data_IF_425135290924
#
_entry.id   IF_425135290924
#
_cell.length_a   1.000
_cell.length_b   1.000
_cell.length_c   1.000
_cell.angle_alpha   90.00
_cell.angle_beta   90.00
_cell.angle_gamma   90.00
#
_symmetry.space_group_name_H-M   'P 1'
#
loop_
_entity.id
_entity.type
_entity.pdbx_description
1 polymer ?
#
# COMPACT_ATOMS: atom_id res chain seq x y z
N UNK A 1 30.33 5.44 23.93
CA UNK A 1 30.53 5.67 22.69
C UNK A 1 29.43 5.07 22.06
N UNK A 2 29.29 3.82 21.18
CA UNK A 2 28.62 3.13 20.67
C UNK A 2 27.06 3.43 21.03
N UNK A 3 26.60 3.58 22.43
CA UNK A 3 25.03 3.46 22.55
C UNK A 3 24.40 4.62 21.82
N UNK A 4 25.05 6.20 21.74
CA UNK A 4 24.92 7.17 21.08
C UNK A 4 24.58 6.77 19.73
N UNK A 5 25.31 6.54 18.85
CA UNK A 5 25.15 6.77 17.97
C UNK A 5 24.14 5.82 17.19
N UNK A 6 23.64 4.43 18.06
CA UNK A 6 22.66 3.88 17.96
C UNK A 6 21.05 4.44 18.07
N UNK A 7 21.03 5.63 19.02
CA UNK A 7 19.78 6.19 19.46
C UNK A 7 19.72 7.62 18.15
N UNK A 8 20.80 7.89 17.78
CA UNK A 8 20.66 8.87 16.77
C UNK A 8 20.16 8.23 15.44
N UNK A 9 20.71 7.49 14.68
CA UNK A 9 20.31 6.40 13.65
C UNK A 9 18.79 5.97 13.91
N UNK A 10 18.08 6.11 15.29
CA UNK A 10 16.85 5.29 15.46
C UNK A 10 15.91 6.16 15.09
N UNK A 11 16.70 7.47 15.61
CA UNK A 11 15.92 9.06 15.41
C UNK A 11 15.56 9.50 13.71
N UNK A 12 16.40 9.34 13.74
CA UNK A 12 16.63 9.56 11.74
C UNK A 12 15.78 8.41 11.16
N UNK A 13 15.50 7.54 11.52
CA UNK A 13 14.52 5.97 11.42
C UNK A 13 13.59 6.53 11.17
N UNK A 14 13.31 7.00 12.48
CA UNK A 14 11.67 7.27 12.98
C UNK A 14 11.32 9.11 11.94
N UNK A 15 12.11 9.67 12.10
CA UNK A 15 11.44 11.12 11.11
C UNK A 15 11.30 10.79 9.68
N UNK A 16 12.08 10.31 9.37
CA UNK A 16 12.12 9.60 7.82
C UNK A 16 11.13 8.48 7.14
N UNK A 17 10.47 7.86 8.28
CA UNK A 17 9.83 6.72 8.30
C UNK A 17 8.34 7.75 8.37
N UNK A 18 8.22 8.48 9.52
CA UNK A 18 6.99 9.47 9.66
C UNK A 18 6.86 10.72 8.61
N UNK A 19 7.74 11.34 7.83
CA UNK A 19 7.88 12.18 6.43
C UNK A 19 7.16 11.03 5.99
N UNK A 20 7.93 10.11 5.40
CA UNK A 20 7.53 9.35 4.06
C UNK A 20 5.93 8.62 3.86
N UNK A 21 5.63 8.29 5.38
CA UNK A 21 4.33 7.56 5.92
C UNK A 21 3.09 8.53 5.94
N UNK A 22 3.86 10.22 6.49
CA UNK A 22 2.68 11.23 6.64
C UNK A 22 2.33 11.78 5.35
N UNK A 23 3.55 11.54 4.23
CA UNK A 23 3.10 11.94 3.10
C UNK A 23 2.14 11.01 2.51
N UNK A 24 2.52 9.71 2.51
CA UNK A 24 1.38 8.58 1.80
C UNK A 24 -0.24 9.14 2.43
N UNK A 25 -0.38 8.82 4.18
CA UNK A 25 -1.51 9.26 4.36
C UNK A 25 -1.98 10.54 4.01
N UNK A 26 -1.12 11.47 4.21
CA UNK A 26 -1.93 13.17 3.62
C UNK A 26 -2.43 12.65 1.74
N UNK A 27 -1.58 12.48 1.20
CA UNK A 27 -2.12 11.54 -0.29
C UNK A 27 -3.58 11.20 -0.25
N UNK A 28 -3.94 9.55 0.64
CA UNK A 28 -4.99 9.73 0.52
C UNK A 28 -6.17 10.42 1.20
N UNK A 29 -5.89 11.31 2.44
CA UNK A 29 -6.84 12.31 3.21
C UNK A 29 -6.94 13.28 1.82
N UNK A 30 -6.19 13.90 0.87
CA UNK A 30 -6.39 14.44 -0.50
C UNK A 30 -7.40 14.12 -1.40
N UNK A 31 -7.09 12.63 -1.72
CA UNK A 31 -8.09 11.87 -2.45
C UNK A 31 -9.23 11.69 -1.54
N UNK A 32 -9.14 11.15 -0.56
CA UNK A 32 -10.27 11.41 0.58
C UNK A 32 -11.04 13.09 -0.15
N UNK A 33 -10.66 13.85 0.20
CA UNK A 33 -11.36 15.35 -0.21
C UNK A 33 -11.97 15.74 -1.46
N UNK A 34 -11.80 14.81 -2.00
CA UNK A 34 -12.62 14.91 -3.77
C UNK A 34 -14.00 14.71 -3.09
N UNK A 35 -14.29 13.92 -2.62
CA UNK A 35 -15.88 14.14 -2.41
C UNK A 35 -16.25 15.12 -1.23
N UNK A 36 -15.52 16.55 -1.41
CA UNK A 36 -15.81 17.33 -0.56
C UNK A 36 -16.32 18.33 -1.51
N UNK A 37 -15.65 18.55 -2.53
CA UNK A 37 -15.87 19.19 -4.05
C UNK A 37 -16.87 18.35 -4.85
N UNK A 38 -16.67 17.41 -5.37
CA UNK A 38 -17.23 16.60 -6.54
C UNK A 38 -18.63 16.20 -5.47
N UNK A 39 -19.42 16.39 -6.47
CA UNK A 39 -20.82 15.80 -6.17
C UNK A 39 -20.50 14.01 -6.16
N UNK A 40 -22.13 13.65 -6.15
CA UNK A 40 -22.19 12.30 -6.83
C UNK A 40 -21.90 11.48 -7.99
N UNK A 41 -20.98 12.59 -8.88
CA UNK A 41 -20.95 11.95 -10.40
C UNK A 41 -19.27 11.73 -10.51
N UNK A 42 -18.51 11.09 -9.92
CA UNK A 42 -17.75 10.45 -10.42
C UNK A 42 -18.11 9.39 -11.65
N UNK A 43 -17.43 9.90 -13.19
CA UNK A 43 -17.75 8.65 -14.01
C UNK A 43 -17.04 7.42 -13.30
N UNK A 44 -17.79 5.88 -14.06
CA UNK A 44 -17.16 4.75 -13.39
C UNK A 44 -15.82 4.37 -14.37
N UNK A 45 -15.70 5.59 -15.87
CA UNK A 45 -14.37 5.14 -16.44
C UNK A 45 -13.34 6.09 -15.38
N UNK A 46 -13.57 7.08 -14.95
CA UNK A 46 -12.40 7.68 -14.02
C UNK A 46 -11.94 6.70 -12.50
N UNK A 47 -13.28 6.04 -12.13
CA UNK A 47 -13.18 5.25 -11.24
C UNK A 47 -12.27 3.70 -11.43
N UNK A 48 -11.92 3.34 -12.41
CA UNK A 48 -11.59 2.42 -13.41
C UNK A 48 -9.84 2.69 -13.73
N UNK A 49 -9.73 4.12 -14.18
CA UNK A 49 -8.67 4.41 -14.49
C UNK A 49 -7.71 4.42 -13.04
N UNK A 50 -8.27 5.20 -12.05
CA UNK A 50 -7.63 5.27 -10.45
C UNK A 50 -7.24 3.77 -10.01
N UNK A 51 -8.23 2.62 -10.42
CA UNK A 51 -7.67 1.62 -9.85
C UNK A 51 -6.51 0.88 -10.77
N UNK A 52 -6.42 1.22 -11.96
CA UNK A 52 -5.90 0.80 -12.72
C UNK A 52 -4.69 0.99 -12.45
N UNK A 53 -4.52 2.59 -12.32
CA UNK A 53 -3.28 2.88 -12.47
C UNK A 53 -2.50 2.85 -11.00
N UNK A 54 -3.32 3.00 -9.55
CA UNK A 54 -2.50 2.56 -8.18
C UNK A 54 -2.22 0.76 -8.75
N UNK A 55 -2.87 -0.11 -9.39
CA UNK A 55 -2.60 -1.75 -9.16
C UNK A 55 -0.92 -1.34 -9.98
N UNK A 56 -1.01 -0.66 -11.21
CA UNK A 56 0.23 -0.35 -11.62
C UNK A 56 1.28 0.03 -11.09
N UNK A 57 1.07 0.80 -10.38
CA UNK A 57 1.83 1.13 -9.51
C UNK A 57 2.37 0.47 -8.45
N UNK A 58 1.88 -0.67 -7.59
CA UNK A 58 1.74 -1.26 -6.69
C UNK A 58 2.45 -2.14 -7.18
N UNK A 59 2.30 -3.57 -8.38
CA UNK A 59 3.20 -3.74 -9.10
C UNK A 59 4.08 -3.84 -9.65
N UNK A 60 4.65 -2.80 -9.93
CA UNK A 60 5.73 -1.84 -10.47
C UNK A 60 6.85 -1.75 -8.89
N UNK A 61 6.17 -1.20 -7.98
CA UNK A 61 7.11 -0.87 -6.66
C UNK A 61 7.06 -2.41 -5.51
N UNK A 62 6.41 -3.10 -5.76
CA UNK A 62 6.18 -4.77 -5.00
C UNK A 62 8.15 -5.37 -5.75
N UNK A 63 7.66 -5.19 -7.13
CA UNK A 63 9.12 -5.93 -7.87
C UNK A 63 10.31 -4.68 -7.51
N UNK A 64 10.54 -3.50 -7.59
CA UNK A 64 12.28 -2.63 -8.01
C UNK A 64 12.03 -2.50 -6.82
N UNK A 65 10.96 -2.09 -5.90
CA UNK A 65 11.65 -1.10 -4.54
C UNK A 65 11.21 -2.59 -3.34
N UNK A 66 11.27 -3.37 -3.30
CA UNK A 66 10.91 -4.46 -2.50
C UNK A 66 11.25 -5.90 -2.68
N UNK A 67 11.18 -6.38 -3.83
CA UNK A 67 11.70 -7.95 -3.88
C UNK A 67 13.09 -7.92 -4.78
N UNK A 68 13.64 -7.00 -5.31
CA UNK A 68 14.72 -6.87 -5.97
C UNK A 68 15.41 -6.09 -4.77
N UNK A 69 15.39 -5.54 -3.62
CA UNK A 69 16.46 -5.26 -2.34
C UNK A 69 16.23 -6.20 -1.38
N UNK A 70 15.19 -7.26 -1.53
CA UNK A 70 14.73 -8.01 -0.69
C UNK A 70 16.06 -8.92 -1.15
N UNK A 71 16.32 -9.41 -2.13
CA UNK A 71 16.81 -10.43 -3.29
C UNK A 71 18.84 -9.88 -2.46
N UNK A 72 19.03 -9.09 -2.60
CA UNK A 72 20.38 -8.33 -3.02
C UNK A 72 20.49 -8.48 -1.41
N UNK A 73 19.48 -7.80 0.05
CA UNK A 73 20.07 -7.84 0.95
C UNK A 73 20.68 -8.92 1.12
N UNK A 74 19.63 -10.33 1.04
CA UNK A 74 19.81 -11.48 1.26
C UNK A 74 21.48 -12.25 0.75
N UNK A 75 22.03 -11.91 -0.29
CA UNK A 75 23.18 -12.15 -0.66
C UNK A 75 24.29 -12.03 0.09
N UNK A 76 24.85 -13.59 0.43
CA UNK A 76 26.48 -13.37 1.39
C UNK A 76 25.33 -13.94 2.82
N UNK A 77 24.13 -14.20 2.57
CA UNK A 77 23.26 -14.39 4.44
C UNK A 77 23.79 -15.96 4.67
N UNK A 78 22.51 -16.31 5.39
CA UNK A 78 22.87 -18.05 5.67
C UNK A 78 21.54 -18.39 4.89
N UNK A 79 20.78 -17.68 4.64
CA UNK A 79 19.54 -18.16 3.54
C UNK A 79 19.82 -17.63 2.35
N UNK A 80 19.74 -18.27 0.83
CA UNK A 80 19.59 -17.80 -0.23
C UNK A 80 18.72 -17.04 -1.12
N UNK A 81 19.33 -16.19 -1.28
CA UNK A 81 18.14 -14.50 -1.72
C UNK A 81 16.47 -15.12 -2.35
N UNK A 82 16.77 -16.04 -3.12
CA UNK A 82 15.74 -16.58 -3.48
C UNK A 82 14.85 -17.34 -2.75
N UNK A 83 15.55 -18.00 -1.74
CA UNK A 83 14.33 -18.37 -0.53
C UNK A 83 13.93 -17.76 0.26
N UNK A 84 14.55 -16.33 0.56
CA UNK A 84 14.15 -15.58 1.30
C UNK A 84 12.78 -14.51 0.84
N UNK A 85 13.31 -14.23 -0.60
CA UNK A 85 12.43 -13.32 -1.14
C UNK A 85 10.34 -14.42 -1.43
N UNK A 86 11.09 -15.63 -2.02
CA UNK A 86 9.92 -16.39 -2.30
C UNK A 86 9.32 -16.85 -0.90
N UNK A 87 10.06 -17.00 0.02
CA UNK A 87 9.28 -17.53 1.27
C UNK A 87 8.49 -16.28 1.83
N UNK A 88 9.24 -14.98 1.90
CA UNK A 88 8.88 -13.56 2.56
C UNK A 88 7.54 -13.33 1.47
N UNK A 89 7.88 -13.48 0.30
CA UNK A 89 6.15 -13.27 -0.60
C UNK A 89 5.27 -14.02 -0.21
N UNK A 90 5.25 -15.44 -0.16
CA UNK A 90 4.39 -16.53 0.44
C UNK A 90 3.79 -16.36 1.79
N UNK A 91 4.44 -15.86 2.51
CA UNK A 91 3.66 -15.85 3.99
C UNK A 91 3.03 -14.38 4.02
N UNK A 92 3.57 -12.98 3.21
CA UNK A 92 2.47 -11.94 2.88
C UNK A 92 0.89 -12.30 1.94
N UNK A 93 1.68 -12.72 1.35
CA UNK A 93 -0.13 -13.58 0.20
C UNK A 93 -0.50 -14.24 1.20
N UNK A 94 -0.33 -15.23 1.84
CA UNK A 94 -1.12 -15.84 3.01
C UNK A 94 -1.50 -15.11 3.90
N UNK A 95 -0.84 -14.33 4.86
CA UNK A 95 -1.24 -13.31 5.27
C UNK A 95 -2.81 -12.68 5.22
N UNK A 96 -2.24 -12.23 3.81
CA UNK A 96 -3.81 -11.64 3.79
C UNK A 96 -4.37 -11.90 2.95
N UNK A 97 -4.37 -13.59 2.68
CA UNK A 97 -5.57 -14.42 2.13
C UNK A 97 -6.02 -14.97 3.63
N UNK A 98 -5.16 -15.03 4.54
CA UNK A 98 -6.08 -15.18 5.71
C UNK A 98 -7.04 -14.43 6.19
N UNK A 99 -6.42 -12.67 6.74
CA UNK A 99 -7.10 -11.98 6.76
C UNK A 99 -8.23 -11.94 5.87
N UNK A 100 -8.10 -11.87 4.44
CA UNK A 100 -9.95 -11.81 4.01
C UNK A 100 -10.65 -12.77 4.58
N UNK A 101 -10.35 -14.10 4.74
CA UNK A 101 -11.18 -14.92 5.43
C UNK A 101 -11.21 -15.21 6.60
N UNK A 102 -10.69 -13.88 7.51
CA UNK A 102 -11.17 -13.67 8.65
C UNK A 102 -12.00 -12.68 8.99
N UNK A 103 -11.33 -11.47 8.34
CA UNK A 103 -12.47 -10.61 8.92
C UNK A 103 -13.55 -10.49 7.39
N UNK A 104 -14.48 -10.05 7.89
CA UNK A 104 -15.67 -9.75 7.25
C UNK A 104 -15.51 -8.45 6.56
N UNK A 105 -15.13 -8.47 5.01
CA UNK A 105 -15.23 -7.54 4.02
C UNK A 105 -15.61 -7.58 2.72
N UNK A 106 -15.89 -6.55 1.69
CA UNK A 106 -16.90 -7.04 0.55
C UNK A 106 -15.53 -6.08 -0.25
N UNK A 107 -15.62 -6.79 -1.53
CA UNK A 107 -15.19 -6.33 -3.04
C UNK A 107 -16.20 -5.38 -3.43
N UNK A 108 -15.84 -4.38 -4.28
CA UNK A 108 -17.05 -3.55 -4.91
C UNK A 108 -18.06 -4.78 -5.94
N UNK A 109 -17.31 -5.23 -6.65
CA UNK A 109 -18.22 -6.16 -7.56
C UNK A 109 -18.28 -7.79 -6.90
N UNK A 110 -18.27 -7.89 -5.90
CA UNK A 110 -18.76 -9.13 -5.36
C UNK A 110 -20.20 -9.27 -5.26
N UNK A 111 -20.88 -9.76 -5.19
CA UNK A 111 -22.21 -10.81 -5.10
C UNK A 111 -22.63 -10.43 -3.86
N UNK A 112 -21.93 -10.45 -2.47
CA UNK A 112 -22.04 -10.61 -1.19
C UNK A 112 -20.51 -10.38 -0.58
N UNK A 113 -21.07 -10.47 0.59
CA UNK A 113 -20.01 -10.11 2.03
C UNK A 113 -18.71 -11.13 1.74
N UNK A 114 -18.16 -11.17 2.07
CA UNK A 114 -16.90 -12.23 2.08
C UNK A 114 -16.46 -12.59 3.67
N UNK A 115 -14.98 -13.72 3.92
CA UNK A 115 -14.81 -14.22 5.23
C UNK A 115 -16.26 -14.27 6.18
N UNK A 116 -15.92 -13.87 7.53
CA UNK A 116 -16.72 -14.73 8.67
C UNK A 116 -18.26 -13.67 8.61
N UNK A 117 -19.88 -14.51 8.19
CA UNK A 117 -20.73 -13.63 8.30
C UNK A 117 -20.71 -12.46 9.97
N UNK A 118 -20.94 -11.26 8.58
CA UNK A 118 -21.59 -10.48 9.18
C UNK A 118 -22.46 -9.65 9.08
N UNK A 119 -23.15 -9.27 10.09
CA UNK A 119 -24.52 -8.21 9.60
C UNK A 119 -23.79 -6.52 9.49
N UNK A 120 -22.68 -6.45 8.88
CA UNK A 120 -22.26 -4.85 8.87
C UNK A 120 -22.79 -4.95 7.56
N UNK A 121 -22.98 -2.83 7.51
CA UNK A 121 -23.31 -2.56 6.30
C UNK A 121 -21.91 -2.37 5.27
N UNK A 122 -22.40 -2.96 3.70
CA UNK A 122 -21.27 -2.64 2.50
C UNK A 122 -20.31 -1.54 2.64
N UNK A 123 -20.56 -0.70 3.56
CA UNK A 123 -19.11 0.73 3.48
C UNK A 123 -18.52 0.42 4.05
N UNK A 124 -18.85 -0.28 5.43
CA UNK A 124 -18.42 -0.28 6.56
C UNK A 124 -17.33 -1.42 6.38
N UNK A 125 -17.20 -2.41 5.36
CA UNK A 125 -16.89 -3.60 4.65
C UNK A 125 -15.96 -3.26 3.97
N UNK A 126 -16.12 -2.19 2.89
CA UNK A 126 -15.08 -1.84 1.87
C UNK A 126 -14.33 -0.43 2.90
N UNK A 127 -14.45 -0.06 3.64
CA UNK A 127 -13.47 0.83 4.30
C UNK A 127 -12.66 0.24 5.28
N UNK A 128 -13.05 -1.03 5.62
CA UNK A 128 -11.85 -2.07 6.39
C UNK A 128 -10.98 -3.00 5.29
N UNK A 129 -11.80 -3.03 4.26
CA UNK A 129 -10.84 -3.45 2.96
C UNK A 129 -9.57 -2.89 2.65
N UNK A 130 -10.07 -1.47 2.50
CA UNK A 130 -9.32 -0.57 1.95
C UNK A 130 -7.55 -0.09 3.11
N UNK A 131 -8.57 -0.17 4.50
CA UNK A 131 -7.59 -0.36 5.99
C UNK A 131 -6.72 -1.08 5.66
N UNK A 132 -6.75 -2.33 5.73
CA UNK A 132 -6.04 -3.51 5.51
C UNK A 132 -5.34 -3.55 4.79
N UNK A 133 -5.63 -3.14 3.41
CA UNK A 133 -4.49 -2.34 2.27
C UNK A 133 -3.40 -1.79 2.46
N UNK A 134 -3.57 -0.78 3.32
CA UNK A 134 -3.13 0.17 3.46
C UNK A 134 -1.76 -0.39 4.60
N UNK A 135 -1.46 -0.90 6.07
CA UNK A 135 -1.13 -1.43 6.48
C UNK A 135 0.45 -2.17 5.90
N UNK A 136 0.28 -2.97 4.51
CA UNK A 136 1.52 -3.49 4.21
C UNK A 136 2.29 -2.12 3.21
N UNK A 137 1.50 -1.33 2.96
CA UNK A 137 2.04 0.01 2.13
C UNK A 137 2.68 0.68 3.57
N UNK A 138 2.32 0.89 4.72
CA UNK A 138 2.76 1.72 5.32
C UNK A 138 4.06 1.15 6.09
N UNK A 139 3.84 -0.42 6.29
CA UNK A 139 4.86 -1.38 6.30
C UNK A 139 5.97 -1.17 5.22
N UNK A 140 5.96 -1.17 4.20
CA UNK A 140 6.96 -1.14 2.72
C UNK A 140 7.83 0.18 3.14
N UNK A 141 6.86 1.68 3.17
CA UNK A 141 7.49 2.68 3.09
C UNK A 141 8.45 2.92 4.81
N UNK A 142 7.83 1.93 5.79
CA UNK A 142 8.36 2.46 7.22
C UNK A 142 10.15 1.58 6.91
N UNK A 143 9.84 0.47 6.52
CA UNK A 143 10.88 -0.20 6.10
C UNK A 143 12.12 0.02 5.29
N UNK A 144 11.60 0.82 4.57
CA UNK A 144 12.75 1.61 3.16
C UNK A 144 13.27 2.47 3.90
N UNK A 145 12.71 3.47 4.63
CA UNK A 145 13.23 4.32 5.41
C UNK A 145 14.51 4.25 6.52
N UNK A 146 13.59 3.13 7.22
CA UNK A 146 14.31 2.74 8.37
C UNK A 146 15.94 1.58 7.43
N UNK A 147 15.86 1.27 6.60
CA UNK A 147 17.00 0.65 5.71
C UNK A 147 17.94 2.26 5.56
N UNK A 148 17.57 3.08 4.60
CA UNK A 148 18.32 4.46 4.13
C UNK A 148 18.34 4.88 5.50
N UNK A 149 18.19 5.20 6.76
CA UNK A 149 18.81 5.81 7.45
C UNK A 149 20.11 4.61 8.51
N UNK A 150 19.67 3.59 8.01
CA UNK A 150 20.95 2.51 8.08
C UNK A 150 22.56 2.47 6.99
N UNK A 151 21.87 3.32 6.46
CA UNK A 151 22.99 3.49 5.07
C UNK A 151 22.93 2.87 3.84
N UNK A 152 21.53 2.56 3.44
CA UNK A 152 20.36 2.32 2.39
C UNK A 152 20.66 2.90 1.54
N UNK A 153 19.77 2.48 0.76
CA UNK A 153 18.94 3.67 -0.50
C UNK A 153 17.99 4.72 -0.21
N UNK A 154 18.75 5.93 -0.38
CA UNK A 154 17.58 6.86 0.41
C UNK A 154 16.69 7.38 -1.24
N UNK A 155 17.25 7.56 -2.32
CA UNK A 155 16.53 7.42 -3.71
C UNK A 155 15.57 6.58 -3.62
N UNK A 156 15.92 5.28 -3.57
CA UNK A 156 14.77 4.41 -3.41
C UNK A 156 13.51 4.52 -2.79
N UNK A 157 13.85 4.77 -1.23
CA UNK A 157 13.08 5.16 -0.24
C UNK A 157 12.11 5.96 -0.80
N UNK A 158 12.36 7.06 -1.23
CA UNK A 158 11.78 8.39 -1.71
C UNK A 158 10.71 7.76 -2.80
N UNK A 159 11.78 7.22 -3.76
CA UNK A 159 11.00 6.86 -5.01
C UNK A 159 9.28 5.80 -4.47
N UNK A 160 10.01 4.99 -3.28
CA UNK A 160 8.62 3.89 -2.81
C UNK A 160 7.18 5.01 -2.48
N UNK A 161 7.77 6.05 -1.52
CA UNK A 161 6.78 6.98 -0.97
C UNK A 161 6.07 7.38 -1.61
N UNK A 162 7.02 8.54 -2.91
CA UNK A 162 6.24 8.88 -3.69
C UNK A 162 5.14 7.98 -4.52
N UNK A 163 5.67 7.15 -5.09
CA UNK A 163 4.49 6.20 -5.93
C UNK A 163 3.40 5.85 -5.01
N UNK A 164 3.95 5.48 -4.11
CA UNK A 164 2.68 5.16 -3.26
C UNK A 164 1.62 6.41 -2.41
N UNK A 165 2.61 7.01 -2.49
CA UNK A 165 1.29 8.73 -2.30
C UNK A 165 0.62 8.86 -3.56
N UNK A 166 1.30 8.52 -4.74
CA UNK A 166 0.56 9.17 -6.15
C UNK A 166 -0.78 7.82 -5.90
N UNK A 167 -0.38 6.64 -5.85
CA UNK A 167 -1.65 5.54 -5.78
C UNK A 167 -2.90 5.76 -4.95
N UNK A 168 -2.38 7.09 -3.52
CA UNK A 168 -3.07 6.53 -2.51
C UNK A 168 -4.42 8.00 -2.26
N UNK A 169 -4.09 8.84 -3.63
CA UNK A 169 -4.74 9.57 -3.81
C UNK A 169 -6.29 8.60 -4.60
N UNK A 170 -5.88 8.12 -5.47
CA UNK A 170 -7.18 7.41 -6.25
C UNK A 170 -7.55 6.72 -4.87
N UNK A 171 -6.69 5.98 -4.56
CA UNK A 171 -7.30 5.10 -3.16
C UNK A 171 -8.08 5.65 -1.97
N UNK A 172 -7.68 7.22 -1.44
CA UNK A 172 -8.96 8.18 -0.33
C UNK A 172 -10.17 8.46 -1.63
N UNK A 173 -10.04 8.36 -2.73
CA UNK A 173 -11.38 8.91 -3.58
C UNK A 173 -12.13 7.95 -3.84
N UNK A 174 -11.79 6.44 -3.74
CA UNK A 174 -12.87 5.23 -4.04
C UNK A 174 -13.16 4.64 -2.64
N UNK A 175 -12.80 5.27 -1.51
CA UNK A 175 -13.28 4.85 -0.28
C UNK A 175 -14.57 6.08 -0.25
N UNK A 176 -13.96 7.33 -0.32
CA UNK A 176 -15.05 8.23 0.17
C UNK A 176 -16.45 8.41 -0.72
N UNK A 177 -16.33 8.02 -2.21
CA UNK A 177 -17.05 8.53 -3.25
C UNK A 177 -18.41 7.70 -3.01
N UNK A 178 -17.88 6.38 -2.60
CA UNK A 178 -19.35 5.40 -2.51
C UNK A 178 -19.81 5.35 -1.14
N UNK A 179 -19.22 5.93 -0.03
CA UNK A 179 -19.80 5.79 0.95
C UNK A 179 -20.82 7.18 0.61
N UNK A 180 -20.28 8.52 0.07
CA UNK A 180 -21.35 9.35 -0.51
C UNK A 180 -22.59 9.09 -1.21
N UNK A 181 -22.45 8.11 -2.07
CA UNK A 181 -23.46 7.39 -3.24
C UNK A 181 -24.52 6.76 -1.99
N UNK A 182 -23.58 5.93 -1.15
CA UNK A 182 -24.81 5.11 -0.16
C UNK A 182 -25.25 6.45 0.84
N UNK A 183 -25.22 7.72 0.68
CA UNK A 183 -26.07 8.46 1.52
C UNK A 183 -25.37 9.30 2.76
N UNK A 184 -24.00 8.96 3.28
CA UNK A 184 -23.22 9.30 3.78
C UNK A 184 -23.18 10.88 3.45
N UNK A 185 -23.30 11.70 4.86
CA UNK A 185 -22.96 13.13 4.80
C UNK A 185 -21.41 13.45 4.09
N UNK A 186 -21.08 14.04 3.03
CA UNK A 186 -19.81 14.67 2.43
C UNK A 186 -18.87 14.82 3.92
N UNK A 187 -18.68 15.29 4.75
CA UNK A 187 -18.13 14.93 5.82
C UNK A 187 -17.33 13.99 6.31
N UNK A 188 -18.76 13.38 6.81
CA UNK A 188 -18.51 11.68 7.59
C UNK A 188 -17.70 10.67 6.23
N UNK A 189 -17.78 10.95 5.01
CA UNK A 189 -17.46 9.89 3.96
C UNK A 189 -15.94 10.47 4.18
N UNK A 190 -15.67 11.46 3.73
CA UNK A 190 -14.02 12.05 4.15
C UNK A 190 -13.43 11.69 5.08
N UNK A 191 -14.05 11.54 6.21
CA UNK A 191 -13.62 11.21 7.42
C UNK A 191 -13.16 10.03 7.55
N UNK A 192 -14.34 9.14 7.01
CA UNK A 192 -13.89 7.42 6.87
C UNK A 192 -12.73 7.15 6.16
N UNK A 193 -12.89 7.82 4.78
CA UNK A 193 -11.77 8.03 3.85
C UNK A 193 -10.18 7.99 4.30
N UNK A 194 -10.05 9.63 5.40
CA UNK A 194 -8.97 9.53 5.80
C UNK A 194 -8.58 8.90 7.12
N UNK A 195 -9.74 7.81 7.53
CA UNK A 195 -9.42 6.88 8.57
C UNK A 195 -8.66 5.71 8.43
N UNK A 196 -9.31 5.35 7.07
CA UNK A 196 -8.64 4.34 6.44
C UNK A 196 -7.19 3.68 6.11
N UNK A 197 -6.51 5.89 5.58
CA UNK A 197 -5.10 6.09 5.45
C UNK A 197 -4.38 6.01 7.11
N UNK A 198 -5.18 6.37 8.29
CA UNK A 198 -4.32 6.62 9.56
C UNK A 198 -3.56 5.31 10.03
N UNK A 199 -3.66 4.13 9.13
CA UNK A 199 -2.48 2.80 9.34
C UNK A 199 -1.41 2.77 9.05
N UNK A 200 -1.29 3.98 7.74
CA UNK A 200 0.05 3.63 6.69
C UNK A 200 1.13 4.44 8.05
N UNK A 201 1.15 5.70 8.42
CA UNK A 201 2.23 6.09 9.44
C UNK A 201 2.08 5.49 10.86
N UNK A 202 0.61 4.68 11.37
CA UNK A 202 1.04 4.18 12.86
C UNK A 202 2.17 2.56 12.31
N UNK A 203 1.56 1.70 11.28
CA UNK A 203 2.41 0.38 10.58
C UNK A 203 4.07 0.77 10.55
N UNK A 204 4.53 1.95 9.60
CA UNK A 204 5.37 2.29 9.30
C UNK A 204 6.00 2.95 10.52
N UNK A 205 5.76 3.62 11.28
CA UNK A 205 6.80 3.96 12.55
C UNK A 205 7.06 2.55 13.61
N UNK A 206 5.84 1.81 13.74
CA UNK A 206 5.61 0.45 14.36
C UNK A 206 6.88 -0.36 13.98
N UNK A 207 6.80 -0.28 12.47
CA UNK A 207 7.84 -1.43 11.89
C UNK A 207 9.87 -0.82 12.19
N UNK A 208 9.75 0.49 12.07
CA UNK A 208 10.89 1.07 12.57
C UNK A 208 11.50 0.94 13.71
N UNK A 209 10.30 0.87 15.16
CA UNK A 209 10.66 0.87 16.08
C UNK A 209 10.98 -0.92 16.72
N UNK A 210 10.66 -1.51 15.96
CA UNK A 210 11.24 -3.24 15.74
C UNK A 210 11.88 -3.24 15.23
N UNK A 211 12.93 -2.33 14.29
CA UNK A 211 13.72 -2.68 13.33
C UNK A 211 14.94 -3.22 13.95
N UNK A 212 15.58 -2.68 15.40
CA UNK A 212 16.53 -3.08 15.63
C UNK A 212 16.88 -4.27 15.90
N UNK A 213 15.77 -5.12 16.03
CA UNK A 213 15.60 -6.86 16.81
C UNK A 213 15.43 -7.59 15.13
N UNK A 214 14.55 -7.47 14.16
CA UNK A 214 14.56 -7.55 13.11
C UNK A 214 15.37 -7.61 12.20
N UNK A 215 16.04 -6.39 12.47
CA UNK A 215 17.51 -6.12 11.11
C UNK A 215 18.00 -7.88 10.05
N UNK A 216 17.91 -8.83 10.80
CA UNK A 216 18.49 -10.07 9.89
C UNK A 216 17.33 -11.07 9.66
N UNK A 217 16.05 -10.03 9.80
CA UNK A 217 14.79 -10.78 8.87
C UNK A 217 14.52 -10.09 8.03
N UNK A 218 15.23 -8.48 7.46
CA UNK A 218 14.89 -7.63 6.81
C UNK A 218 14.64 -8.42 5.16
N UNK A 219 15.33 -8.85 4.37
CA UNK A 219 14.64 -9.56 3.48
C UNK A 219 13.57 -10.70 3.24
N UNK A 220 13.21 -11.11 4.35
CA UNK A 220 12.07 -11.71 4.63
C UNK A 220 10.66 -10.40 4.62
N UNK A 221 11.09 -9.52 5.16
CA UNK A 221 9.47 -8.37 5.42
C UNK A 221 9.66 -7.71 4.35
N UNK A 222 10.98 -7.10 3.73
CA UNK A 222 10.52 -6.68 2.45
C UNK A 222 9.32 -7.63 1.32
N UNK A 223 9.64 -9.07 1.29
CA UNK A 223 9.49 -9.74 0.68
C UNK A 223 8.37 -9.85 0.58
N UNK A 224 7.73 -9.64 2.44
CA UNK A 224 6.16 -9.97 2.30
C UNK A 224 5.66 -8.77 2.36
N UNK A 225 6.21 -7.65 2.68
CA UNK A 225 5.90 -6.43 2.24
C UNK A 225 4.67 -6.50 0.95
N UNK A 226 6.05 -6.69 -0.53
CA UNK A 226 5.50 -6.93 -1.36
C UNK A 226 4.76 -7.65 -1.81
N UNK A 227 5.02 -9.24 -0.85
CA UNK A 227 3.64 -10.34 -1.73
C UNK A 227 2.32 -10.17 -1.07
N UNK A 228 2.38 -9.11 0.48
CA UNK A 228 1.44 -8.90 0.83
C UNK A 228 0.25 -7.57 -0.54
N UNK A 229 1.48 -6.55 -1.06
CA UNK A 229 0.62 -5.49 -2.00
C UNK A 229 0.41 -6.46 -3.23
N UNK A 230 1.30 -6.91 -3.69
CA UNK A 230 0.81 -7.77 -4.65
C UNK A 230 -0.23 -8.79 -4.73
N UNK A 231 -0.55 -9.56 -3.78
CA UNK A 231 -2.37 -9.91 -3.31
C UNK A 231 -3.00 -8.59 -3.67
N UNK A 232 -2.95 -7.95 -3.18
CA UNK A 232 -4.05 -6.51 -3.80
C UNK A 232 -4.47 -6.45 -4.76
N UNK A 233 -3.26 -5.94 -5.15
CA UNK A 233 -3.29 -5.66 -6.96
C UNK A 233 -3.92 -6.72 -7.75
N UNK A 234 -3.41 -7.81 -7.30
CA UNK A 234 -4.33 -8.59 -8.07
C UNK A 234 -5.68 -8.86 -7.79
N UNK A 235 -6.11 -9.36 -6.45
CA UNK A 235 -7.45 -9.32 -5.66
C UNK A 235 -8.26 -8.57 -5.99
N UNK A 236 -7.25 -7.51 -6.20
CA UNK A 236 -8.95 -6.07 -5.64
C UNK A 236 -8.54 -5.23 -7.01
N UNK A 237 -7.65 -4.43 -7.01
CA UNK A 237 -7.36 -3.00 -7.93
C UNK A 237 -7.85 -3.53 -9.08
N UNK A 238 -6.80 -4.78 -9.74
CA UNK A 238 -6.94 -5.12 -11.06
C UNK A 238 -8.61 -5.16 -11.45
N UNK A 239 -9.44 -6.34 -11.19
CA UNK A 239 -10.75 -6.18 -11.03
C UNK A 239 -11.45 -5.22 -11.09
N UNK A 240 -10.93 -4.31 -10.37
CA UNK A 240 -11.78 -2.78 -10.45
C UNK A 240 -11.67 -2.31 -11.57
N UNK A 241 -10.72 -2.49 -11.81
CA UNK A 241 -9.88 -1.69 -13.53
C UNK A 241 -10.85 -2.17 -14.25
N UNK A 242 -11.46 -3.36 -14.28
CA UNK A 242 -12.28 -3.77 -15.46
C UNK A 242 -11.81 -4.14 -16.72
N UNK A 243 -11.00 -4.55 -17.18
CA UNK A 243 -10.08 -5.05 -17.85
C UNK A 243 -10.97 -5.97 -19.48
N UNK A 244 -12.17 -5.44 -19.24
CA UNK A 244 -13.52 -5.96 -20.15
C UNK A 244 -12.64 -5.78 -21.71
N UNK A 245 -13.23 -6.48 -22.60
CA UNK A 245 -12.78 -6.91 -24.03
C UNK A 245 -13.25 -5.33 -25.03
N UNK A 246 -13.47 -4.77 -24.06
CA UNK A 246 -13.60 -2.88 -24.68
C UNK A 246 -12.67 -1.82 -24.03
N UNK A 247 -12.41 -2.14 -23.03
CA UNK A 247 -11.07 -1.82 -21.90
C UNK A 247 -9.80 -1.11 -21.71
N UNK A 248 -10.14 -0.74 -23.04
CA UNK A 248 -8.20 -0.43 -23.27
C UNK A 248 -8.24 0.86 -22.53
N UNK A 249 -8.85 1.35 -21.92
CA UNK A 249 -8.66 2.47 -20.69
C UNK A 249 -7.97 2.36 -19.44
N UNK A 250 -8.49 0.86 -18.81
CA UNK A 250 -8.11 0.08 -17.62
C UNK A 250 -6.59 -0.30 -17.98
N UNK A 251 -5.99 -1.30 -18.76
CA UNK A 251 -5.42 -1.74 -19.71
C UNK A 251 -4.13 -0.48 -19.33
N UNK A 252 -4.34 0.44 -20.39
CA UNK A 252 -3.58 1.43 -19.93
C UNK A 252 -3.54 2.16 -19.15
N UNK A 253 -4.05 2.30 -17.92
CA UNK A 253 -3.80 3.17 -17.01
C UNK A 253 -2.74 2.29 -16.05
N UNK A 254 -3.46 0.78 -16.05
CA UNK A 254 -2.44 -0.09 -15.38
C UNK A 254 -1.08 0.23 -15.84
N UNK A 255 -0.33 -0.24 -16.99
CA UNK A 255 0.56 0.19 -17.93
C UNK A 255 1.42 1.70 -17.50
N UNK A 256 0.34 2.29 -17.09
CA UNK A 256 0.95 3.99 -17.14
C UNK A 256 1.68 4.14 -15.32
N UNK A 257 0.24 3.72 -14.45
CA UNK A 257 0.82 3.29 -13.67
C UNK A 257 2.00 2.48 -13.33
N UNK A 258 2.72 1.37 -14.09
CA UNK A 258 3.50 0.77 -13.70
C UNK A 258 5.04 1.22 -14.40
N UNK A 259 4.59 2.36 -15.32
CA UNK A 259 5.95 2.83 -15.97
C UNK A 259 5.89 3.67 -15.00
N UNK A 260 4.81 4.67 -14.95
CA UNK A 260 5.41 6.06 -13.99
C UNK A 260 6.32 5.27 -12.52
N UNK A 261 5.87 4.21 -12.02
CA UNK A 261 6.52 3.73 -10.93
C UNK A 261 7.89 3.48 -11.37
N UNK A 262 7.84 2.47 -12.04
CA UNK A 262 9.19 1.81 -12.75
C UNK A 262 10.09 2.94 -12.81
N UNK A 263 9.67 4.12 -13.67
CA UNK A 263 10.74 5.04 -13.93
C UNK A 263 11.05 6.33 -13.03
N UNK A 264 10.36 6.09 -11.98
CA UNK A 264 10.58 6.81 -10.28
C UNK A 264 11.50 5.97 -9.29
N UNK A 265 11.43 4.27 -10.03
CA UNK A 265 12.65 3.43 -9.03
C UNK A 265 14.00 3.82 -10.02
N UNK A 266 14.37 4.07 -11.18
CA UNK A 266 15.18 3.58 -12.26
C UNK A 266 15.60 5.20 -11.98
N UNK A 267 14.88 6.13 -12.04
CA UNK A 267 15.41 8.00 -12.45
C UNK A 267 16.01 8.44 -10.73
N UNK A 268 15.80 7.96 -9.78
CA UNK A 268 15.95 8.52 -8.19
C UNK A 268 16.98 7.98 -7.44
#
# INVERSE_FOLDING_TARGET
MLAGKGVDKMEIALLMAAGGTGFTFLMTALGSAVVLVLGHKVGIGIQRAFFGFAAGIMLAASVFSLLLPAIERAEGGPVPGWLAAGGGMAMGVGFLMALDRLIPHLHPDAGGPEGVKASWKRTTLLTLAVTLHNIPEGMAVGLSFALAAGGGDFSGAMALALGIGIQNFPEGAAVSLPLRQEGFSRRKAFQRGVASGAVEPLFGILVVLVYGVIGPLMPWLLAFAAGAMLYVAVEELIPQAHLDVHADFGTLSVMAGFLLMMVLDVAL
#
